data_IF_170987686235
#
_entry.id   IF_170987686235
#
_cell.length_a   1.000
_cell.length_b   1.000
_cell.length_c   1.000
_cell.angle_alpha   90.00
_cell.angle_beta   90.00
_cell.angle_gamma   90.00
#
_symmetry.space_group_name_H-M   'P 1'
#
loop_
_entity.id
_entity.type
_entity.pdbx_description
1 polymer ?
#
# COMPACT_ATOMS: atom_id res chain seq x y z
N UNK A 1 -28.14 19.43 10.91
CA UNK A 1 -26.98 20.20 10.18
C UNK A 1 -26.52 19.62 9.19
N UNK A 2 -26.12 20.43 7.81
CA UNK A 2 -25.83 19.66 6.44
C UNK A 2 -24.23 19.00 6.84
N UNK A 3 -24.36 17.87 6.85
CA UNK A 3 -23.31 17.00 6.50
C UNK A 3 -22.01 17.85 5.31
N UNK A 4 -21.03 18.10 5.88
CA UNK A 4 -19.86 18.89 4.62
C UNK A 4 -20.07 18.06 3.72
N UNK A 5 -19.84 18.76 2.59
CA UNK A 5 -19.23 18.30 1.22
C UNK A 5 -17.86 17.36 1.37
N UNK A 6 -17.77 16.26 0.94
CA UNK A 6 -16.84 15.46 0.82
C UNK A 6 -15.64 15.70 0.36
N UNK A 7 -15.77 17.02 -0.63
CA UNK A 7 -14.89 17.94 -0.92
C UNK A 7 -13.86 18.39 0.08
N UNK A 8 -14.24 19.02 1.27
CA UNK A 8 -14.01 19.84 2.08
C UNK A 8 -13.68 18.80 3.57
N UNK A 9 -13.18 17.27 3.27
CA UNK A 9 -13.21 16.80 4.65
C UNK A 9 -12.34 15.18 4.26
N UNK A 10 -12.69 15.49 2.77
CA UNK A 10 -12.20 13.92 2.55
C UNK A 10 -10.92 13.89 1.57
N UNK A 11 -10.21 13.22 1.06
CA UNK A 11 -8.94 13.12 0.22
C UNK A 11 -9.39 12.62 -1.26
N UNK A 12 -10.25 13.23 -2.05
CA UNK A 12 -10.94 12.98 -3.19
C UNK A 12 -9.88 12.24 -4.45
N UNK A 13 -9.52 11.21 -5.39
CA UNK A 13 -9.41 10.65 -6.47
C UNK A 13 -9.64 10.13 -7.17
N UNK A 14 -9.62 10.10 -8.43
CA UNK A 14 -10.30 9.46 -9.79
C UNK A 14 -9.17 8.10 -10.29
N UNK A 15 -10.40 7.38 -10.90
CA UNK A 15 -9.62 5.96 -11.30
C UNK A 15 -10.09 6.07 -12.41
N UNK A 16 -9.00 6.37 -13.20
CA UNK A 16 -9.18 6.56 -14.68
C UNK A 16 -9.76 5.15 -15.52
N UNK A 17 -10.66 5.36 -16.01
CA UNK A 17 -11.67 4.10 -16.48
C UNK A 17 -11.35 4.01 -18.63
N UNK A 18 -11.42 2.53 -18.90
CA UNK A 18 -11.21 2.08 -20.18
C UNK A 18 -12.88 2.16 -20.91
N UNK A 19 -12.85 1.12 -21.66
CA UNK A 19 -13.96 0.72 -22.28
C UNK A 19 -14.98 0.26 -21.25
N UNK A 20 -14.61 -0.13 -19.94
CA UNK A 20 -15.33 -0.88 -18.96
C UNK A 20 -15.11 -2.16 -19.01
N UNK A 21 -14.50 -2.64 -20.21
CA UNK A 21 -14.56 -4.28 -20.49
C UNK A 21 -12.84 -4.82 -20.27
N UNK A 22 -11.86 -4.30 -20.39
CA UNK A 22 -10.40 -4.55 -20.74
C UNK A 22 -10.15 -5.10 -18.64
N UNK A 23 -10.10 -6.57 -19.03
CA UNK A 23 -9.65 -7.39 -17.85
C UNK A 23 -8.14 -6.43 -17.33
N UNK A 24 -7.05 -6.48 -18.25
CA UNK A 24 -5.94 -6.52 -17.48
C UNK A 24 -5.74 -4.99 -17.98
N UNK A 25 -5.96 -4.14 -17.74
CA UNK A 25 -6.17 -2.41 -17.84
C UNK A 25 -6.64 -2.24 -16.25
N UNK A 26 -8.15 -3.01 -16.20
CA UNK A 26 -8.67 -2.99 -14.23
C UNK A 26 -7.93 -3.76 -13.76
N UNK A 27 -7.22 -4.64 -14.07
CA UNK A 27 -6.62 -5.22 -12.86
C UNK A 27 -5.75 -4.47 -12.52
N UNK A 28 -4.58 -3.67 -13.70
CA UNK A 28 -3.35 -2.70 -13.19
C UNK A 28 -3.62 -1.16 -12.46
N UNK A 29 -4.82 -0.86 -12.69
CA UNK A 29 -5.23 0.71 -12.29
C UNK A 29 -6.02 0.26 -10.69
N UNK A 30 -6.88 -1.09 -10.54
CA UNK A 30 -7.50 -1.21 -9.25
C UNK A 30 -6.16 -1.72 -8.38
N UNK A 31 -5.27 -2.38 -8.64
CA UNK A 31 -4.19 -2.75 -7.81
C UNK A 31 -3.54 -1.15 -7.17
N UNK A 32 -3.32 -0.33 -8.41
CA UNK A 32 -2.67 1.16 -8.07
C UNK A 32 -3.60 2.28 -7.33
N UNK A 33 -4.96 2.13 -7.69
CA UNK A 33 -5.54 2.14 -6.78
C UNK A 33 -5.89 2.04 -5.43
N UNK A 34 -5.47 0.61 -4.82
CA UNK A 34 -5.38 -0.11 -4.08
C UNK A 34 -4.13 0.61 -2.93
N UNK A 35 -2.93 0.94 -3.65
CA UNK A 35 -1.64 1.17 -3.29
C UNK A 35 -2.13 2.82 -2.64
N UNK A 36 -2.41 3.42 -3.41
CA UNK A 36 -3.00 4.47 -3.45
C UNK A 36 -3.71 4.79 -1.93
N UNK A 37 -4.97 3.79 -1.57
CA UNK A 37 -5.31 4.00 -0.67
C UNK A 37 -4.66 3.39 0.72
N UNK A 38 -3.68 2.32 0.36
CA UNK A 38 -2.41 1.63 1.72
C UNK A 38 -1.72 2.79 2.00
N UNK A 39 -1.07 3.81 1.10
CA UNK A 39 -0.33 4.81 1.11
C UNK A 39 -1.01 6.09 1.95
N UNK A 40 -2.18 6.47 2.16
CA UNK A 40 -3.13 7.45 2.54
C UNK A 40 -3.27 6.99 3.84
N UNK A 41 -3.38 5.88 4.00
CA UNK A 41 -4.17 5.46 5.36
C UNK A 41 -2.97 5.43 6.65
N UNK A 42 -2.13 5.03 6.03
CA UNK A 42 -0.81 4.81 7.25
C UNK A 42 -0.10 6.55 6.83
N UNK A 43 -0.31 7.01 5.96
CA UNK A 43 -0.16 8.71 6.03
C UNK A 43 -0.62 9.60 7.18
N UNK A 44 -1.99 8.87 7.23
CA UNK A 44 -2.98 9.81 7.70
C UNK A 44 -3.89 8.77 9.16
N UNK A 45 -3.33 7.84 9.74
CA UNK A 45 -3.82 6.89 10.39
C UNK A 45 -4.83 6.37 10.33
N UNK A 46 -5.64 6.57 9.14
CA UNK A 46 -6.87 6.08 8.60
C UNK A 46 -6.99 4.70 8.85
N UNK A 47 -8.04 3.79 8.70
CA UNK A 47 -8.12 2.19 7.82
C UNK A 47 -8.98 2.22 7.07
N UNK A 48 -8.68 1.04 6.70
CA UNK A 48 -10.04 0.31 5.21
C UNK A 48 -11.52 0.56 5.45
N UNK A 49 -12.09 1.22 6.92
CA UNK A 49 -13.33 1.31 6.81
C UNK A 49 -13.58 2.69 6.63
N UNK A 50 -12.41 3.60 6.68
CA UNK A 50 -12.64 5.28 6.19
C UNK A 50 -12.74 5.39 4.70
N UNK A 51 -12.63 4.48 3.90
CA UNK A 51 -12.33 4.25 2.42
C UNK A 51 -13.97 4.49 2.00
N UNK A 52 -14.37 5.29 1.69
CA UNK A 52 -16.07 5.57 -0.11
C UNK A 52 -15.75 5.81 -0.91
N UNK A 53 -17.14 5.01 -1.92
CA UNK A 53 -16.80 5.72 -3.27
C UNK A 53 -18.13 6.55 -3.14
N UNK A 54 -18.07 7.01 -4.52
CA UNK A 54 -19.33 8.23 -4.75
C UNK A 54 -20.42 8.05 -4.49
N UNK A 55 -20.82 6.75 -4.51
CA UNK A 55 -22.38 5.84 -4.60
C UNK A 55 -22.82 6.31 -2.69
N UNK A 56 -21.63 6.09 -2.04
CA UNK A 56 -21.53 5.60 -0.46
C UNK A 56 -21.58 6.90 0.12
N UNK A 57 -20.94 7.98 -0.66
CA UNK A 57 -20.62 9.22 0.06
C UNK A 57 -22.17 10.01 -0.42
N UNK A 58 -22.73 9.38 -1.31
CA UNK A 58 -24.36 10.11 -1.72
C UNK A 58 -24.99 9.47 -0.98
N UNK A 59 -25.10 7.95 -0.03
CA UNK A 59 -25.90 7.73 0.99
C UNK A 59 -25.82 8.77 1.85
N UNK A 60 -24.49 8.87 2.74
CA UNK A 60 -23.99 9.43 3.83
C UNK A 60 -24.63 11.09 3.82
N UNK A 61 -25.02 11.59 2.58
CA UNK A 61 -25.26 12.89 2.14
C UNK A 61 -23.98 13.80 1.67
N UNK A 62 -22.93 13.80 2.25
CA UNK A 62 -21.52 14.12 1.94
C UNK A 62 -21.48 14.43 0.32
N UNK A 63 -22.17 14.03 -1.02
CA UNK A 63 -21.69 13.82 -2.28
C UNK A 63 -22.65 13.75 -3.54
N UNK A 64 -22.65 14.22 -4.38
CA UNK A 64 -23.50 14.05 -5.34
C UNK A 64 -23.65 12.57 -6.18
N UNK A 65 -25.18 12.53 -6.61
CA UNK A 65 -25.29 10.82 -6.79
C UNK A 65 -24.49 10.77 -8.22
N UNK A 66 -23.50 9.94 -8.23
CA UNK A 66 -23.15 9.36 -9.10
C UNK A 66 -22.77 7.73 -8.64
N UNK A 67 -22.71 6.87 -9.97
CA UNK A 67 -22.43 5.62 -9.87
C UNK A 67 -20.69 5.20 -9.48
N UNK A 68 -19.76 6.07 -9.38
CA UNK A 68 -18.47 5.39 -9.19
C UNK A 68 -17.52 5.06 -8.40
N UNK A 69 -17.13 4.00 -8.21
CA UNK A 69 -17.12 2.72 -8.85
C UNK A 69 -17.82 1.54 -8.90
N UNK A 70 -18.74 2.02 -8.47
CA UNK A 70 -20.12 0.65 -8.89
C UNK A 70 -20.30 0.48 -10.17
N UNK A 71 -20.51 1.18 -11.04
CA UNK A 71 -21.08 1.10 -12.63
C UNK A 71 -19.67 0.06 -12.86
N UNK A 72 -18.88 0.17 -12.50
CA UNK A 72 -17.63 -0.70 -13.24
C UNK A 72 -17.04 -1.97 -12.83
N UNK A 73 -16.83 -1.71 -11.55
CA UNK A 73 -16.08 -2.91 -10.35
C UNK A 73 -16.78 -4.41 -10.64
N UNK A 74 -18.11 -4.38 -10.54
CA UNK A 74 -18.60 -5.74 -10.64
C UNK A 74 -18.48 -6.11 -12.23
N UNK A 75 -18.42 -5.74 -13.14
CA UNK A 75 -18.12 -6.08 -14.28
C UNK A 75 -16.81 -7.15 -14.25
N UNK A 76 -15.73 -6.80 -13.29
CA UNK A 76 -14.76 -7.64 -13.07
C UNK A 76 -14.44 -8.22 -11.80
N UNK A 77 -15.51 -8.43 -11.09
CA UNK A 77 -16.30 -9.38 -9.64
C UNK A 77 -15.61 -8.72 -8.89
N UNK A 78 -15.51 -7.33 -8.63
CA UNK A 78 -14.83 -6.33 -7.37
C UNK A 78 -16.07 -6.15 -6.87
N UNK A 79 -16.01 -5.78 -5.77
CA UNK A 79 -17.13 -4.40 -5.11
C UNK A 79 -16.34 -3.50 -4.08
N UNK A 80 -16.68 -2.71 -3.30
CA UNK A 80 -15.88 -1.85 -2.38
C UNK A 80 -16.09 -2.56 -1.08
N UNK A 81 -16.61 -3.54 -0.30
CA UNK A 81 -16.40 -4.54 0.36
C UNK A 81 -14.70 -5.31 -0.12
N UNK A 82 -14.85 -5.65 -1.25
CA UNK A 82 -13.39 -6.32 -1.69
C UNK A 82 -11.92 -5.57 -1.87
N UNK A 83 -12.42 -4.62 -2.46
CA UNK A 83 -11.63 -3.36 -2.32
C UNK A 83 -10.63 -3.06 -0.94
N UNK A 84 -11.71 -2.81 0.04
CA UNK A 84 -11.64 -2.59 1.61
C UNK A 84 -10.60 -4.07 1.99
N UNK A 85 -11.35 -4.96 1.86
CA UNK A 85 -11.06 -6.26 2.22
C UNK A 85 -9.03 -6.17 1.40
N UNK A 86 -8.69 -5.99 0.22
CA UNK A 86 -7.75 -6.22 -0.57
C UNK A 86 -6.68 -4.67 0.12
N UNK A 87 -7.01 -3.65 0.57
CA UNK A 87 -6.28 -2.64 1.55
C UNK A 87 -6.14 -3.04 2.71
N UNK A 88 -7.06 -3.71 3.42
CA UNK A 88 -6.64 -4.55 4.78
C UNK A 88 -5.14 -5.39 4.92
N UNK A 89 -5.12 -6.06 3.94
CA UNK A 89 -4.89 -7.27 3.79
C UNK A 89 -3.32 -6.81 3.76
N UNK A 90 -3.14 -5.68 2.85
CA UNK A 90 -1.97 -5.09 2.19
C UNK A 90 -1.54 -3.96 3.73
N UNK A 91 -2.20 -3.32 4.49
CA UNK A 91 -2.12 -2.64 5.70
C UNK A 91 -1.94 -3.74 6.24
N UNK A 92 -1.95 -4.66 7.11
CA UNK A 92 -1.51 -5.83 7.97
C UNK A 92 -0.28 -6.48 7.54
N UNK A 93 0.09 -6.92 6.37
CA UNK A 93 1.61 -7.32 6.18
C UNK A 93 2.29 -6.71 5.80
N UNK A 94 2.18 -5.18 5.53
CA UNK A 94 3.19 -4.32 6.02
C UNK A 94 3.35 -4.10 7.32
N UNK A 95 2.53 -4.13 8.20
CA UNK A 95 2.72 -4.16 9.84
C UNK A 95 3.37 -5.11 10.56
N UNK A 96 3.11 -6.13 9.47
CA UNK A 96 4.42 -7.52 10.26
C UNK A 96 5.90 -7.19 9.45
N UNK A 97 6.75 -7.09 10.54
CA UNK A 97 8.27 -7.15 10.69
C UNK A 97 8.63 -8.33 9.63
N UNK A 98 9.43 -7.52 8.56
CA UNK A 98 10.16 -8.66 7.82
C UNK A 98 11.18 -9.52 8.62
N UNK A 99 10.62 -10.50 8.64
CA UNK A 99 11.59 -11.71 9.91
C UNK A 99 12.65 -11.70 8.77
N UNK A 100 14.42 -11.73 8.90
CA UNK A 100 15.11 -12.34 8.11
C UNK A 100 15.90 -13.10 8.90
N UNK A 101 16.55 -13.86 8.16
CA UNK A 101 17.74 -14.94 8.63
C UNK A 101 18.80 -14.20 8.78
N UNK A 102 19.45 -14.19 9.53
CA UNK A 102 21.22 -13.11 9.13
C UNK A 102 21.75 -14.55 9.40
N UNK A 103 23.26 -14.52 8.54
CA UNK A 103 24.05 -15.05 8.95
C UNK A 103 25.39 -13.92 9.46
N UNK A 104 25.60 -14.13 10.81
CA UNK A 104 26.65 -13.19 11.62
C UNK A 104 28.00 -13.70 11.38
N UNK A 105 28.91 -13.29 10.26
CA UNK A 105 30.21 -13.77 10.32
C UNK A 105 31.66 -13.31 10.92
N UNK A 106 31.17 -12.54 12.04
CA UNK A 106 31.62 -11.93 13.33
C UNK A 106 31.29 -10.64 14.30
N UNK A 107 31.75 -10.86 15.34
CA UNK A 107 31.84 -8.96 15.77
C UNK A 107 32.77 -8.67 16.00
N UNK A 108 33.42 -7.50 15.69
CA UNK A 108 34.57 -6.60 16.26
C UNK A 108 34.60 -5.78 17.10
N UNK A 109 35.32 -4.95 17.54
CA UNK A 109 35.58 -4.24 18.74
C UNK A 109 36.34 -3.25 17.75
N UNK A 110 36.98 -3.88 16.99
CA UNK A 110 37.81 -3.06 15.95
C UNK A 110 37.60 -2.82 14.41
N UNK A 111 37.12 -1.39 14.26
CA UNK A 111 36.71 -1.13 12.71
C UNK A 111 37.32 -2.43 11.34
N UNK A 112 38.63 -1.67 11.23
CA UNK A 112 39.72 -2.23 10.20
C UNK A 112 39.51 -3.88 10.56
N UNK A 113 39.14 -4.83 11.27
CA UNK A 113 39.19 -6.43 11.50
C UNK A 113 37.69 -6.06 11.25
N UNK A 114 36.37 -6.08 10.93
CA UNK A 114 35.57 -5.87 10.33
C UNK A 114 36.16 -5.31 8.83
N UNK A 115 35.79 -4.48 8.23
CA UNK A 115 36.42 -3.68 6.89
C UNK A 115 37.30 -4.73 6.54
N UNK A 116 38.67 -5.67 7.00
CA UNK A 116 38.53 -6.77 6.35
C UNK A 116 38.22 -8.09 6.07
N UNK A 117 37.18 -8.46 6.73
CA UNK A 117 36.38 -9.72 6.68
C UNK A 117 35.58 -9.27 5.93
N UNK A 118 34.71 -7.94 5.73
CA UNK A 118 33.70 -7.54 4.63
C UNK A 118 34.64 -7.43 3.29
N UNK A 119 35.68 -7.57 3.14
CA UNK A 119 36.90 -7.39 1.92
C UNK A 119 36.89 -8.91 1.26
N UNK A 120 36.94 -9.86 1.98
CA UNK A 120 37.12 -11.23 1.87
C UNK A 120 35.68 -11.99 1.51
N UNK A 121 34.79 -11.42 2.25
CA UNK A 121 33.54 -11.95 2.28
C UNK A 121 32.67 -11.49 0.72
N UNK A 122 33.18 -10.23 0.36
CA UNK A 122 32.49 -9.42 -1.21
C UNK A 122 33.50 -10.22 -2.43
N UNK A 123 34.80 -10.62 -1.76
CA UNK A 123 35.52 -11.35 -3.27
C UNK A 123 35.34 -12.84 -2.95
N UNK A 124 34.57 -13.54 -2.47
CA UNK A 124 33.95 -14.58 -2.16
C UNK A 124 32.42 -14.86 -2.92
N UNK A 125 32.32 -13.59 -3.50
CA UNK A 125 30.92 -13.47 -4.49
C UNK A 125 29.73 -13.07 -3.79
N UNK A 126 29.19 -12.68 -2.18
CA UNK A 126 28.88 -11.55 -1.34
C UNK A 126 28.81 -10.15 -1.27
N UNK A 127 28.26 -9.89 -2.65
CA UNK A 127 28.93 -8.24 -2.94
C UNK A 127 27.57 -6.92 -2.55
N UNK A 128 26.48 -7.70 -1.69
CA UNK A 128 25.64 -6.81 -1.30
C UNK A 128 25.77 -7.04 0.27
N UNK A 129 26.86 -7.67 0.71
CA UNK A 129 27.66 -7.86 2.47
C UNK A 129 27.86 -6.19 3.13
N UNK A 130 27.84 -6.45 4.23
CA UNK A 130 27.66 -4.58 4.95
C UNK A 130 28.32 -5.65 6.21
N UNK A 131 28.46 -4.54 6.61
CA UNK A 131 28.74 -4.04 8.48
C UNK A 131 27.62 -3.59 9.01
N UNK A 132 27.22 -3.85 9.67
CA UNK A 132 25.86 -3.04 10.78
C UNK A 132 26.95 -2.77 12.06
N UNK A 133 26.76 -1.62 12.25
CA UNK A 133 27.21 -1.23 13.49
C UNK A 133 26.52 -0.63 14.64
N UNK A 134 26.34 -0.92 16.06
CA UNK A 134 25.77 -1.29 17.13
C UNK A 134 25.57 -2.75 17.92
N UNK A 135 24.39 -2.76 18.92
CA UNK A 135 24.22 -3.62 19.56
C UNK A 135 23.38 -4.52 18.99
#
# INVERSE_FOLDING_TARGET
GSSGSANDTHIGFEICEDSLTDAAYFSAVYKEAVELCVYLCKQYGLSEKDIVCHSEGYRLGIASNHADVMHWFPKHGKSMDTFRADVKSKLESAAVPKKYYRIQLGAFTVKENADAILQKVKAAGFTDAFIKYGE
#
